data_IF_736857207189
#
_entry.id   IF_736857207189
#
_cell.length_a   1.000
_cell.length_b   1.000
_cell.length_c   1.000
_cell.angle_alpha   90.00
_cell.angle_beta   90.00
_cell.angle_gamma   90.00
#
_symmetry.space_group_name_H-M   'P 1'
#
loop_
_entity.id
_entity.type
_entity.pdbx_description
1 polymer ?
#
# COMPACT_ATOMS: atom_id res chain seq x y z
N UNK A 1 -6.70 -42.81 6.34
CA UNK A 1 -6.11 -42.14 7.85
C UNK A 1 -5.26 -40.68 6.74
N UNK A 2 -6.14 -39.94 6.08
CA UNK A 2 -5.32 -38.95 4.81
C UNK A 2 -4.61 -37.79 5.58
N UNK A 3 -3.54 -37.76 5.57
CA UNK A 3 -2.28 -37.34 5.90
C UNK A 3 -2.65 -35.57 6.04
N UNK A 4 -2.77 -34.89 6.88
CA UNK A 4 -3.08 -33.58 7.38
C UNK A 4 -2.06 -32.50 6.50
N UNK A 5 -1.86 -32.30 5.55
CA UNK A 5 -1.12 -31.10 4.88
C UNK A 5 -1.24 -30.09 6.17
N UNK A 6 -0.76 -29.89 7.27
CA UNK A 6 -0.27 -28.19 7.23
C UNK A 6 0.12 -27.54 6.75
N UNK A 7 -0.51 -26.79 5.86
CA UNK A 7 -0.35 -25.60 5.52
C UNK A 7 -0.16 -24.18 6.36
N UNK A 8 1.53 -24.59 6.29
CA UNK A 8 2.15 -23.37 6.96
C UNK A 8 2.22 -21.88 6.29
N UNK A 9 1.37 -21.28 6.98
CA UNK A 9 1.53 -20.17 5.79
C UNK A 9 3.10 -19.04 6.39
N UNK A 10 4.06 -19.96 5.97
CA UNK A 10 5.24 -18.90 5.98
C UNK A 10 5.00 -17.86 5.01
N UNK A 11 5.15 -16.29 6.24
CA UNK A 11 5.44 -15.12 5.06
C UNK A 11 6.38 -15.56 3.57
N UNK A 12 6.00 -14.85 2.63
CA UNK A 12 6.53 -14.93 1.28
C UNK A 12 8.02 -14.65 1.40
N UNK A 13 9.10 -15.11 1.17
CA UNK A 13 9.83 -15.10 1.54
C UNK A 13 10.46 -13.48 0.71
N UNK A 14 9.98 -12.98 -0.44
CA UNK A 14 10.27 -11.51 -0.94
C UNK A 14 9.28 -10.61 -0.64
N UNK A 15 8.10 -10.65 0.00
CA UNK A 15 7.40 -9.70 0.45
C UNK A 15 8.35 -8.89 1.76
N UNK A 16 7.98 -7.20 0.63
CA UNK A 16 8.26 -5.75 1.39
C UNK A 16 6.97 -5.26 1.80
N UNK A 17 7.33 -4.37 2.31
CA UNK A 17 5.43 -3.53 3.21
C UNK A 17 6.73 -1.89 3.14
N UNK A 18 5.31 -1.56 2.22
CA UNK A 18 6.18 -0.12 1.99
C UNK A 18 4.21 0.71 3.05
N UNK A 19 4.38 1.35 3.68
CA UNK A 19 3.89 2.23 4.77
C UNK A 19 4.22 3.40 4.32
N UNK A 20 3.05 4.03 3.18
CA UNK A 20 2.95 5.58 3.12
C UNK A 20 1.87 6.34 4.13
N UNK A 21 3.57 6.70 4.69
CA UNK A 21 2.82 7.88 6.42
C UNK A 21 3.22 9.35 5.53
N UNK A 22 2.71 9.74 4.35
CA UNK A 22 2.62 11.33 3.44
C UNK A 22 0.81 11.50 4.15
N UNK A 23 1.02 12.97 4.83
CA UNK A 23 -0.55 13.35 4.95
C UNK A 23 -0.35 14.43 5.76
N UNK A 24 -0.87 15.30 5.59
CA UNK A 24 -1.48 16.30 6.54
C UNK A 24 -1.91 16.20 7.65
N UNK A 25 -3.32 15.38 7.10
CA UNK A 25 -4.59 15.01 8.06
C UNK A 25 -5.53 16.50 8.38
N UNK A 26 -5.21 17.32 7.18
CA UNK A 26 -6.34 18.40 7.04
C UNK A 26 -7.37 18.54 7.87
N UNK A 27 -8.28 16.89 7.80
CA UNK A 27 -9.54 16.82 8.36
C UNK A 27 -10.03 16.93 9.56
N UNK A 28 -8.46 16.42 10.45
CA UNK A 28 -9.03 16.56 11.58
C UNK A 28 -8.45 17.27 12.69
N UNK A 29 -8.11 18.81 12.30
CA UNK A 29 -8.35 19.88 12.76
C UNK A 29 -9.64 20.08 13.34
N UNK A 30 -9.26 19.93 15.00
CA UNK A 30 -8.34 20.88 15.41
C UNK A 30 -6.71 19.88 16.10
N UNK A 31 -7.48 18.16 16.19
CA UNK A 31 -6.65 17.19 16.97
C UNK A 31 -5.28 17.25 16.25
N UNK A 32 -5.40 17.18 14.78
CA UNK A 32 -4.19 17.25 14.07
C UNK A 32 -3.52 18.43 13.55
N UNK A 33 -2.33 18.38 14.21
CA UNK A 33 -1.88 19.35 13.67
C UNK A 33 -0.19 19.41 12.69
N UNK A 34 0.18 20.62 11.75
CA UNK A 34 0.80 20.53 10.93
C UNK A 34 2.39 19.54 11.51
N UNK A 35 2.76 19.40 12.97
CA UNK A 35 3.83 19.02 13.46
C UNK A 35 3.23 17.79 14.08
N UNK A 36 2.09 17.60 14.13
CA UNK A 36 1.22 15.98 14.85
C UNK A 36 0.10 15.54 13.77
N UNK A 37 0.60 15.11 12.67
CA UNK A 37 -0.57 14.60 11.91
C UNK A 37 -1.38 13.21 11.84
N UNK A 38 -2.56 13.08 11.77
CA UNK A 38 -3.40 12.27 12.02
C UNK A 38 -2.98 10.65 12.44
N UNK A 39 -1.88 10.59 11.46
CA UNK A 39 -1.18 9.02 12.00
C UNK A 39 -0.20 9.11 13.18
N UNK A 40 0.46 10.14 13.61
CA UNK A 40 0.63 10.20 15.23
C UNK A 40 -0.36 10.51 16.26
N UNK A 41 -1.75 10.13 15.89
CA UNK A 41 -2.71 10.40 16.90
C UNK A 41 -3.37 8.95 17.57
N UNK A 42 -3.84 8.62 18.43
CA UNK A 42 -4.29 7.38 18.96
C UNK A 42 -5.90 7.08 18.39
N UNK A 43 -6.68 7.88 17.39
CA UNK A 43 -7.65 7.84 17.06
C UNK A 43 -8.17 6.57 17.24
N UNK A 44 -8.47 5.23 17.15
CA UNK A 44 -8.47 4.52 16.97
C UNK A 44 -8.43 3.22 18.15
N UNK A 45 -7.73 4.10 19.13
CA UNK A 45 -7.03 3.18 20.34
C UNK A 45 -6.03 3.66 21.23
N UNK A 46 -5.32 2.97 21.82
CA UNK A 46 -4.09 3.77 22.72
C UNK A 46 -3.06 3.84 21.77
N UNK A 47 -2.67 3.32 21.08
CA UNK A 47 -1.58 3.67 20.08
C UNK A 47 -1.78 4.67 18.76
N UNK A 48 -0.57 5.34 18.31
CA UNK A 48 -0.95 5.58 17.22
C UNK A 48 -1.06 5.14 16.01
N UNK A 49 -2.77 5.25 15.43
CA UNK A 49 -2.54 3.93 13.84
C UNK A 49 -1.35 3.92 13.07
N UNK A 50 -0.50 4.82 12.86
CA UNK A 50 0.62 4.63 12.20
C UNK A 50 2.17 3.16 12.85
N UNK A 51 1.69 3.09 14.24
CA UNK A 51 2.21 1.67 15.10
C UNK A 51 1.46 0.73 14.70
N UNK A 52 0.01 0.69 14.75
CA UNK A 52 -0.95 -0.41 14.39
C UNK A 52 -0.58 -0.80 13.13
N UNK A 53 -0.59 -0.04 11.79
CA UNK A 53 -0.25 -0.13 10.79
C UNK A 53 1.37 -1.29 10.68
N UNK A 54 2.41 -0.17 11.32
CA UNK A 54 3.37 -1.37 11.34
C UNK A 54 3.66 -2.53 12.22
N UNK A 55 2.74 -2.90 13.43
CA UNK A 55 2.21 -4.46 13.57
C UNK A 55 1.64 -5.10 12.62
N UNK A 56 0.86 -4.80 11.92
CA UNK A 56 0.05 -5.48 11.13
C UNK A 56 1.42 -5.70 9.68
N UNK A 57 2.14 -4.67 9.30
CA UNK A 57 3.09 -4.96 8.53
C UNK A 57 3.86 -6.25 8.78
N UNK A 58 4.35 -6.28 10.13
CA UNK A 58 5.34 -7.14 10.82
C UNK A 58 4.75 -8.66 10.51
N UNK A 59 3.33 -9.21 10.37
CA UNK A 59 2.32 -9.77 10.08
C UNK A 59 2.74 -10.42 8.37
N UNK A 60 3.39 -9.48 7.90
CA UNK A 60 3.39 -9.94 6.54
C UNK A 60 4.99 -9.81 5.96
N UNK A 61 6.08 -9.20 6.82
CA UNK A 61 7.17 -8.91 6.09
C UNK A 61 8.30 -8.60 7.62
N UNK A 62 9.92 -9.21 7.55
CA UNK A 62 10.09 -8.71 9.11
C UNK A 62 10.29 -7.00 8.80
N UNK A 63 11.49 -6.63 10.13
CA UNK A 63 11.14 -5.51 9.89
C UNK A 63 12.09 -4.35 9.12
N UNK A 64 13.36 -5.65 8.85
CA UNK A 64 14.22 -4.92 7.73
C UNK A 64 13.99 -4.57 6.37
N UNK A 65 12.28 -5.66 5.72
CA UNK A 65 11.69 -5.00 4.88
C UNK A 65 10.44 -4.69 4.56
N UNK A 66 10.11 -3.64 6.14
CA UNK A 66 8.97 -2.86 6.37
C UNK A 66 9.81 -1.29 5.85
N UNK A 67 9.72 -0.02 4.81
CA UNK A 67 9.79 0.99 4.54
C UNK A 67 8.47 2.06 5.19
N UNK A 68 8.84 2.91 5.16
CA UNK A 68 8.03 3.94 5.86
C UNK A 68 8.26 5.22 5.15
N UNK A 69 7.44 5.61 4.15
CA UNK A 69 7.26 6.63 3.35
C UNK A 69 7.22 8.02 3.85
N UNK A 70 8.25 9.31 3.89
CA UNK A 70 7.54 10.30 4.40
C UNK A 70 7.97 11.11 4.22
N UNK A 71 7.42 12.92 4.25
CA UNK A 71 8.16 13.41 4.36
C UNK A 71 9.28 14.12 5.03
N UNK A 72 10.32 14.66 4.82
CA UNK A 72 11.47 15.51 6.69
C UNK A 72 10.59 15.83 7.36
N UNK A 73 9.77 16.29 7.27
CA UNK A 73 9.02 17.17 8.71
C UNK A 73 8.07 16.43 9.58
N UNK A 74 7.77 14.92 9.15
CA UNK A 74 6.90 13.54 10.03
C UNK A 74 8.12 12.63 10.31
N UNK A 75 9.08 12.66 9.60
CA UNK A 75 9.88 11.37 9.64
C UNK A 75 10.79 11.45 11.32
N UNK A 76 11.58 12.45 12.03
CA UNK A 76 11.30 12.46 13.39
C UNK A 76 10.43 12.19 14.45
N UNK A 77 9.30 12.47 14.06
CA UNK A 77 8.08 12.46 14.95
C UNK A 77 8.17 10.79 15.32
N UNK A 78 7.97 10.21 13.36
CA UNK A 78 7.63 8.61 13.17
C UNK A 78 8.65 8.02 13.91
N UNK A 79 10.01 8.80 13.57
CA UNK A 79 11.45 7.97 14.10
C UNK A 79 10.97 7.30 15.93
N UNK A 80 10.20 8.86 16.54
CA UNK A 80 10.43 8.40 18.20
C UNK A 80 8.98 7.59 18.05
N UNK A 81 7.80 7.37 17.69
CA UNK A 81 7.08 6.20 17.77
C UNK A 81 6.93 5.08 17.26
N UNK A 82 8.20 5.13 16.14
CA UNK A 82 8.84 3.53 15.54
C UNK A 82 10.11 2.88 15.71
N UNK A 83 10.86 3.38 17.34
CA UNK A 83 11.85 3.45 17.48
C UNK A 83 12.80 2.23 17.36
N UNK A 84 11.70 0.96 17.32
CA UNK A 84 11.98 -0.32 17.07
C UNK A 84 12.47 -0.91 15.75
N UNK A 85 12.12 0.15 15.25
CA UNK A 85 12.46 0.06 13.32
C UNK A 85 13.65 0.37 13.11
N UNK A 86 14.61 -0.70 11.90
CA UNK A 86 16.16 -0.55 11.65
C UNK A 86 15.97 0.89 11.02
N UNK A 87 17.09 1.90 11.45
CA UNK A 87 17.30 2.85 10.56
C UNK A 87 16.89 3.55 9.31
N UNK A 88 17.71 2.23 8.19
CA UNK A 88 17.22 1.69 7.07
C UNK A 88 15.60 1.81 6.44
N UNK A 89 14.82 1.73 7.38
CA UNK A 89 13.45 1.39 7.57
C UNK A 89 12.47 3.36 6.68
N UNK A 90 13.12 3.39 7.17
CA UNK A 90 13.03 5.46 6.57
C UNK A 90 13.07 6.05 5.35
N UNK A 91 12.40 6.26 4.56
CA UNK A 91 12.31 6.69 3.01
C UNK A 91 11.95 8.03 2.79
N UNK A 92 12.75 8.60 3.51
CA UNK A 92 12.14 10.31 3.66
C UNK A 92 12.37 10.99 2.05
N UNK A 93 11.01 11.23 2.09
CA UNK A 93 10.71 12.29 0.47
C UNK A 93 11.33 13.66 0.40
N UNK A 94 12.03 14.36 -0.24
CA UNK A 94 12.75 15.53 -0.28
C UNK A 94 11.58 16.44 -0.68
N UNK A 95 10.68 15.89 -1.71
CA UNK A 95 9.14 16.95 -1.99
C UNK A 95 8.13 15.37 -1.83
N UNK A 96 6.75 16.54 -1.43
CA UNK A 96 5.75 15.51 -1.29
C UNK A 96 5.17 15.72 -2.72
N UNK A 97 5.12 14.68 -3.54
CA UNK A 97 5.00 14.43 -4.81
C UNK A 97 3.26 13.24 -5.46
N UNK A 98 3.00 13.13 -3.55
CA UNK A 98 2.13 12.09 -3.96
C UNK A 98 1.99 11.05 -4.38
N UNK A 99 1.18 9.62 -4.05
CA UNK A 99 1.43 8.61 -3.84
C UNK A 99 1.96 7.76 -5.30
N UNK A 100 2.32 7.92 -6.57
CA UNK A 100 3.13 8.05 -7.66
C UNK A 100 4.27 7.40 -7.75
N UNK A 101 4.64 9.17 -7.04
CA UNK A 101 6.12 8.73 -6.97
C UNK A 101 6.90 8.54 -6.08
N UNK A 102 6.49 8.18 -4.77
CA UNK A 102 6.31 7.82 -3.61
C UNK A 102 6.65 6.09 -3.83
N UNK A 103 5.47 5.36 -4.53
CA UNK A 103 5.51 4.18 -4.40
C UNK A 103 6.96 3.75 -5.91
N UNK A 104 6.69 4.71 -6.73
CA UNK A 104 8.11 4.30 -8.02
C UNK A 104 9.06 4.60 -7.36
N UNK A 105 9.51 5.42 -6.45
CA UNK A 105 11.00 5.37 -5.68
C UNK A 105 11.32 4.45 -4.92
N UNK A 106 9.89 3.67 -3.72
CA UNK A 106 10.35 2.39 -3.13
C UNK A 106 10.06 1.43 -3.77
N UNK A 107 9.23 1.31 -5.20
CA UNK A 107 9.37 -0.12 -5.65
C UNK A 107 11.11 -0.10 -6.63
N UNK A 108 11.87 1.07 -7.18
CA UNK A 108 12.93 0.87 -7.81
C UNK A 108 13.70 0.48 -6.49
N UNK A 109 13.77 1.30 -5.00
CA UNK A 109 15.20 0.89 -4.44
C UNK A 109 15.11 -0.59 -4.14
N UNK A 110 13.84 -0.81 -3.72
CA UNK A 110 13.66 -2.22 -3.40
C UNK A 110 13.95 -3.48 -4.36
N UNK A 111 13.32 -3.25 -5.29
CA UNK A 111 13.85 -4.33 -6.45
C UNK A 111 15.14 -4.26 -6.63
N UNK A 112 16.42 -2.75 -6.34
CA UNK A 112 17.46 -3.16 -6.67
C UNK A 112 17.98 -4.06 -5.63
N UNK A 113 17.47 -4.35 -4.39
CA UNK A 113 18.01 -4.52 -3.46
C UNK A 113 17.84 -6.02 -3.39
N UNK A 114 16.07 -7.03 -3.82
CA UNK A 114 15.51 -7.58 -3.91
C UNK A 114 14.79 -7.83 -5.50
N UNK A 115 14.87 -8.30 -6.57
CA UNK A 115 14.69 -8.21 -7.80
C UNK A 115 13.52 -9.24 -7.77
N UNK A 116 13.01 -9.90 -6.52
CA UNK A 116 12.18 -10.40 -6.73
C UNK A 116 10.63 -9.85 -5.96
N UNK A 117 11.38 -8.81 -5.09
CA UNK A 117 10.16 -8.54 -4.39
C UNK A 117 9.02 -8.51 -4.71
N UNK A 118 8.13 -8.82 -3.95
CA UNK A 118 6.70 -8.22 -3.76
C UNK A 118 5.94 -7.47 -3.24
N UNK A 119 5.65 -6.02 -3.71
CA UNK A 119 5.47 -5.18 -2.95
C UNK A 119 3.85 -4.66 -2.21
N UNK A 120 4.12 -4.80 -0.82
CA UNK A 120 2.54 -4.11 -0.27
C UNK A 120 2.56 -2.82 0.29
N UNK A 121 1.55 -2.15 -1.02
CA UNK A 121 1.26 -0.60 -0.50
C UNK A 121 0.20 -0.67 0.62
N UNK A 122 0.68 -0.11 2.00
CA UNK A 122 -0.13 0.49 3.25
C UNK A 122 -0.24 1.87 3.36
N UNK A 123 -1.38 2.13 3.66
CA UNK A 123 -1.68 3.68 4.04
C UNK A 123 -1.67 3.67 5.78
N UNK A 124 -0.43 4.62 6.55
CA UNK A 124 -0.46 4.48 7.74
C UNK A 124 -2.01 5.04 8.53
N UNK A 125 -2.84 5.03 7.69
CA UNK A 125 -4.39 5.64 9.16
C UNK A 125 -5.29 5.04 8.55
N UNK A 126 -5.19 3.78 8.26
CA UNK A 126 -6.45 2.78 8.07
C UNK A 126 -6.12 1.96 9.27
N UNK A 127 -7.67 1.64 10.07
CA UNK A 127 -7.82 0.82 10.81
C UNK A 127 -8.42 -0.99 10.16
N UNK A 128 -7.51 -1.75 10.40
CA UNK A 128 -7.87 -2.80 9.98
C UNK A 128 -8.05 -3.95 11.01
N UNK A 129 -8.64 -4.57 11.06
CA UNK A 129 -9.31 -6.22 11.78
C UNK A 129 -10.17 -6.92 11.35
N UNK A 130 -9.60 -8.77 11.79
CA UNK A 130 -8.51 -8.68 12.37
C UNK A 130 -7.50 -8.71 11.94
N UNK A 131 -6.02 -9.09 12.58
CA UNK A 131 -4.56 -8.51 11.69
C UNK A 131 -4.35 -10.16 11.00
N UNK A 132 -4.98 -11.33 11.53
CA UNK A 132 -4.53 -12.42 11.25
C UNK A 132 -5.28 -12.81 9.54
N UNK A 133 -6.54 -12.29 9.59
CA UNK A 133 -7.55 -12.32 8.53
C UNK A 133 -6.79 -11.48 7.27
N UNK A 134 -6.24 -9.96 8.00
CA UNK A 134 -5.45 -9.23 6.79
C UNK A 134 -4.23 -9.95 6.23
N UNK A 135 -3.64 -10.41 7.50
CA UNK A 135 -2.12 -11.43 6.39
C UNK A 135 -2.67 -12.71 5.49
N UNK A 136 -3.32 -13.36 6.20
CA UNK A 136 -3.47 -14.01 5.04
C UNK A 136 -4.58 -13.56 3.67
N UNK A 137 -4.80 -12.33 3.82
CA UNK A 137 -6.00 -12.18 2.32
C UNK A 137 -4.80 -11.15 1.35
N UNK A 138 -3.92 -10.84 2.25
CA UNK A 138 -1.99 -10.30 1.91
C UNK A 138 -1.38 -11.18 1.08
N UNK A 139 -1.11 -12.13 1.81
CA UNK A 139 -0.54 -13.26 1.23
C UNK A 139 -1.30 -14.09 0.45
N UNK A 140 -2.33 -14.26 0.43
CA UNK A 140 -3.06 -14.70 -0.91
C UNK A 140 -2.97 -13.83 -2.56
N UNK A 141 -3.14 -12.15 -2.00
CA UNK A 141 -2.51 -11.13 -3.04
C UNK A 141 -1.40 -11.28 -3.64
N UNK A 142 -0.29 -11.40 -2.82
CA UNK A 142 0.98 -11.34 -2.70
C UNK A 142 1.35 -12.85 -4.01
N UNK A 143 0.94 -14.13 -3.46
CA UNK A 143 0.68 -15.31 -4.66
C UNK A 143 0.21 -14.83 -6.01
N UNK A 144 -0.76 -13.70 -5.99
CA UNK A 144 -1.68 -14.00 -7.52
C UNK A 144 -0.69 -12.76 -7.93
N UNK A 145 -0.32 -12.07 -7.24
CA UNK A 145 0.30 -11.08 -8.09
C UNK A 145 1.62 -11.66 -8.67
N UNK A 146 2.38 -12.36 -8.10
CA UNK A 146 3.91 -13.35 -8.56
C UNK A 146 3.18 -13.99 -9.52
N UNK A 147 2.00 -15.20 -9.35
CA UNK A 147 1.97 -16.17 -10.58
C UNK A 147 1.33 -15.79 -11.36
N UNK A 148 0.30 -14.43 -11.60
CA UNK A 148 -0.14 -14.26 -12.38
C UNK A 148 0.52 -12.77 -13.13
N UNK A 149 1.40 -12.09 -12.40
CA UNK A 149 2.41 -10.93 -13.04
C UNK A 149 1.07 -9.87 -13.17
N UNK A 150 0.16 -9.36 -12.18
CA UNK A 150 -0.56 -8.32 -12.31
C UNK A 150 -0.26 -7.72 -11.25
N UNK A 151 -0.95 -6.38 -11.27
CA UNK A 151 -0.87 -5.63 -10.27
C UNK A 151 -2.41 -5.66 -9.19
N UNK A 152 -2.44 -5.98 -8.06
CA UNK A 152 -3.40 -6.26 -7.53
C UNK A 152 -3.71 -5.31 -6.54
N UNK A 153 -5.15 -5.25 -6.44
CA UNK A 153 -5.88 -4.43 -5.02
C UNK A 153 -6.37 -5.13 -4.34
N UNK A 154 -6.28 -4.58 -3.08
CA UNK A 154 -7.72 -5.47 -2.04
C UNK A 154 -9.07 -4.86 -1.49
N UNK A 155 -9.95 -4.75 -2.55
CA UNK A 155 -11.17 -4.14 -2.41
C UNK A 155 -11.74 -4.15 -0.82
N UNK A 156 -12.78 -3.35 -0.36
CA UNK A 156 -13.39 -3.52 0.71
C UNK A 156 -15.29 -3.29 0.28
N UNK A 157 -16.08 -4.62 0.50
CA UNK A 157 -17.91 -4.36 0.18
C UNK A 157 -18.37 -2.82 0.77
N UNK A 158 -18.52 -2.43 -0.27
CA UNK A 158 -19.19 -0.47 0.11
C UNK A 158 -20.61 -0.94 1.53
N UNK A 159 -20.71 -0.15 2.23
CA UNK A 159 -22.01 -0.16 2.95
C UNK A 159 -22.58 1.03 2.71
N UNK A 160 -22.48 2.06 1.75
CA UNK A 160 -23.03 3.51 1.30
C UNK A 160 -22.43 3.69 0.37
N UNK A 161 -23.25 4.82 -0.55
CA UNK A 161 -22.75 5.53 -1.69
C UNK A 161 -21.32 6.03 -0.86
N UNK A 162 -20.09 6.07 -0.85
CA UNK A 162 -19.65 6.99 -0.78
C UNK A 162 -18.64 7.71 -1.66
N UNK A 163 -18.32 8.71 -1.70
CA UNK A 163 -18.29 10.28 -2.88
C UNK A 163 -16.36 10.34 -2.39
N UNK A 164 -15.74 10.27 -1.45
CA UNK A 164 -14.35 10.21 -1.36
C UNK A 164 -13.53 9.05 -1.82
N UNK A 165 -14.18 8.02 -1.65
CA UNK A 165 -13.30 6.36 -2.35
C UNK A 165 -13.38 6.28 -3.44
N UNK A 166 -12.33 5.58 -4.02
CA UNK A 166 -12.16 4.95 -5.75
C UNK A 166 -13.13 3.33 -5.27
N UNK A 167 -13.47 3.26 -6.84
CA UNK A 167 -14.31 2.07 -6.68
C UNK A 167 -14.30 1.35 -8.18
N UNK A 168 -13.98 -0.34 -7.88
CA UNK A 168 -13.63 -1.28 -8.66
C UNK A 168 -14.60 -1.98 -8.71
N UNK A 169 -15.01 -2.11 -10.39
CA UNK A 169 -16.02 -3.16 -10.33
C UNK A 169 -14.66 -4.52 -11.27
N UNK A 170 -15.52 -5.84 -10.23
CA UNK A 170 -15.13 -7.30 -10.03
C UNK A 170 -15.77 -7.63 -11.56
N UNK A 171 -14.57 -8.20 -12.19
CA UNK A 171 -15.16 -8.77 -13.93
C UNK A 171 -14.57 -10.87 -13.39
N UNK A 172 -13.82 -11.16 -14.50
CA UNK A 172 -13.15 -12.39 -14.44
C UNK A 172 -13.25 -12.62 -13.24
N UNK A 173 -13.56 -14.20 -12.82
CA UNK A 173 -12.80 -14.96 -11.65
C UNK A 173 -10.72 -15.20 -12.23
N UNK A 174 -10.26 -14.91 -11.41
CA UNK A 174 -8.90 -15.08 -11.58
C UNK A 174 -8.60 -16.49 -10.46
N UNK A 175 -7.98 -17.68 -10.70
CA UNK A 175 -7.11 -18.50 -10.03
C UNK A 175 -6.46 -17.83 -8.70
N UNK A 176 -6.73 -17.98 -7.50
CA UNK A 176 -6.39 -17.83 -6.30
C UNK A 176 -6.08 -18.69 -5.09
N UNK A 177 -5.42 -18.43 -4.52
CA UNK A 177 -5.33 -19.34 -2.97
C UNK A 177 -6.55 -19.70 -2.38
N UNK A 178 -7.51 -20.88 -2.03
CA UNK A 178 -8.70 -21.08 -0.95
C UNK A 178 -8.06 -20.34 0.20
N UNK A 179 -9.07 -20.09 1.02
CA UNK A 179 -10.21 -20.11 1.09
C UNK A 179 -10.33 -18.29 -0.08
N UNK A 180 -9.69 -17.93 -0.37
CA UNK A 180 -9.48 -16.67 -1.31
C UNK A 180 -10.05 -16.77 -2.46
N UNK A 181 -10.36 -15.52 -2.86
CA UNK A 181 -10.79 -15.32 -4.56
C UNK A 181 -10.31 -13.89 -4.89
N UNK A 182 -9.60 -14.11 -6.35
CA UNK A 182 -9.17 -13.07 -6.91
C UNK A 182 -10.27 -12.80 -8.29
N UNK A 183 -10.09 -11.54 -8.83
CA UNK A 183 -11.14 -11.31 -10.09
C UNK A 183 -10.08 -10.30 -10.40
N UNK A 184 -10.25 -10.08 -12.11
CA UNK A 184 -9.85 -9.10 -12.63
C UNK A 184 -10.49 -7.89 -12.58
N UNK A 185 -10.03 -7.09 -12.48
CA UNK A 185 -10.51 -5.31 -12.43
C UNK A 185 -11.17 -5.53 -13.98
N UNK A 186 -12.52 -5.05 -13.97
CA UNK A 186 -13.33 -4.46 -15.51
C UNK A 186 -13.19 -3.23 -15.40
N UNK A 187 -13.33 -2.55 -14.63
CA UNK A 187 -13.30 -0.81 -14.44
C UNK A 187 -12.61 -0.84 -12.79
N UNK A 188 -12.10 0.56 -13.17
CA UNK A 188 -11.51 1.01 -11.69
C UNK A 188 -11.87 2.82 -12.18
N UNK A 189 -12.80 3.51 -11.05
CA UNK A 189 -12.86 4.74 -11.23
C UNK A 189 -12.88 5.51 -9.61
N UNK A 190 -12.07 6.63 -9.97
CA UNK A 190 -11.81 7.65 -8.82
C UNK A 190 -12.99 8.42 -8.34
N UNK A 191 -13.58 8.70 -7.59
CA UNK A 191 -14.19 9.59 -6.12
C UNK A 191 -15.30 9.63 -7.32
N UNK A 192 -16.56 8.88 -7.44
CA UNK A 192 -17.81 9.47 -8.26
C UNK A 192 -18.30 10.40 -7.83
N UNK A 193 -19.29 10.88 -8.53
CA UNK A 193 -20.28 12.06 -8.06
C UNK A 193 -21.27 11.33 -6.97
N UNK A 194 -22.35 11.54 -6.59
CA UNK A 194 -23.40 11.11 -5.79
C UNK A 194 -24.38 9.80 -6.21
N UNK A 195 -25.08 10.09 -7.39
CA UNK A 195 -25.93 9.35 -8.28
C UNK A 195 -25.25 8.43 -8.53
N UNK A 196 -24.21 8.09 -9.62
CA UNK A 196 -23.23 6.76 -9.87
C UNK A 196 -22.20 6.25 -8.69
N UNK A 197 -22.18 7.15 -7.53
CA UNK A 197 -21.92 5.74 -6.29
C UNK A 197 -22.98 5.26 -5.94
N UNK A 198 -23.95 5.38 -5.90
CA UNK A 198 -25.88 5.20 -5.60
C UNK A 198 -25.61 4.10 -6.32
N UNK A 199 -25.41 3.75 -8.25
CA UNK A 199 -25.73 3.13 -9.24
C UNK A 199 -24.28 1.71 -8.73
N UNK A 200 -23.18 2.42 -8.63
CA UNK A 200 -22.27 1.05 -8.45
C UNK A 200 -22.26 0.24 -6.68
N UNK A 201 -23.18 1.00 -5.82
CA UNK A 201 -23.68 -0.13 -4.84
C UNK A 201 -24.53 -1.37 -5.38
N UNK A 202 -25.59 -0.84 -6.08
CA UNK A 202 -26.27 -1.64 -7.13
C UNK A 202 -26.17 -2.39 -7.99
N UNK A 203 -24.71 -2.17 -8.81
CA UNK A 203 -24.38 -2.93 -9.39
C UNK A 203 -22.81 -3.87 -8.75
N UNK A 204 -22.66 -3.81 -8.17
CA UNK A 204 -21.93 -4.50 -6.78
C UNK A 204 -20.37 -4.49 -6.99
N UNK A 205 -20.19 -2.70 -7.38
CA UNK A 205 -18.86 -2.72 -7.11
C UNK A 205 -18.48 -3.09 -5.43
N UNK A 206 -16.70 -2.70 -5.60
CA UNK A 206 -16.28 -2.94 -4.37
C UNK A 206 -15.48 -1.20 -3.94
N UNK A 207 -15.21 -0.90 -2.96
CA UNK A 207 -14.62 0.03 -3.04
C UNK A 207 -12.78 0.04 -2.80
N UNK A 208 -12.10 0.99 -3.31
CA UNK A 208 -10.90 0.30 -3.29
C UNK A 208 -10.41 1.48 -2.09
N UNK A 209 -9.55 0.36 -1.32
CA UNK A 209 -9.09 0.60 -0.29
C UNK A 209 -7.69 1.36 -0.10
N UNK A 210 -6.61 1.39 -1.03
CA UNK A 210 -5.66 2.60 -1.23
C UNK A 210 -4.83 1.24 -1.09
N UNK A 211 -5.25 0.10 -0.74
CA UNK A 211 -3.98 -1.17 -0.55
C UNK A 211 -3.94 -1.63 -2.17
N UNK A 212 -2.57 -2.05 -1.67
CA UNK A 212 -1.80 -2.49 -3.62
C UNK A 212 -0.94 -3.55 -3.21
N UNK A 213 -0.70 -4.62 -4.28
CA UNK A 213 -0.04 -5.47 -4.35
C UNK A 213 0.51 -5.96 -5.46
N UNK A 214 1.76 -6.01 -5.60
CA UNK A 214 2.39 -6.25 -6.92
C UNK A 214 3.97 -6.64 -7.15
N UNK A 215 4.57 -7.39 -7.88
CA UNK A 215 5.93 -7.24 -7.93
C UNK A 215 6.42 -5.81 -8.64
N UNK A 216 7.85 -5.52 -7.68
CA UNK A 216 8.16 -4.59 -8.29
C UNK A 216 8.73 -4.16 -9.12
N UNK A 217 9.17 -5.18 -9.90
CA UNK A 217 9.51 -4.99 -11.79
C UNK A 217 8.49 -4.51 -12.37
N UNK A 218 7.28 -5.18 -12.22
CA UNK A 218 5.80 -5.11 -12.92
C UNK A 218 4.91 -3.63 -12.69
N UNK A 219 5.35 -3.53 -12.02
CA UNK A 219 4.72 -2.40 -11.60
C UNK A 219 6.17 -1.39 -12.25
N UNK A 220 6.84 -1.54 -11.74
CA UNK A 220 7.86 -0.01 -12.50
C UNK A 220 7.79 -0.35 -14.15
N UNK A 221 7.27 -1.69 -14.70
CA UNK A 221 7.48 -1.45 -15.88
C UNK A 221 5.60 -0.87 -16.69
N UNK A 222 4.90 -1.29 -15.44
CA UNK A 222 3.73 -0.31 -15.68
C UNK A 222 3.67 1.09 -15.26
N UNK A 223 4.38 1.56 -14.69
CA UNK A 223 4.27 3.14 -14.62
C UNK A 223 5.40 3.84 -16.12
N UNK A 224 6.20 2.54 -16.59
CA UNK A 224 7.23 3.28 -17.75
C UNK A 224 5.83 3.42 -18.96
N UNK A 225 5.03 2.37 -19.04
CA UNK A 225 4.04 2.17 -20.33
C UNK A 225 2.67 3.02 -19.95
N UNK A 226 2.28 3.63 -18.75
CA UNK A 226 1.16 4.35 -18.66
C UNK A 226 1.44 5.28 -17.30
N UNK A 227 2.27 5.67 -17.40
CA UNK A 227 2.63 7.03 -16.08
C UNK A 227 3.89 7.75 -17.15
N UNK A 228 3.96 8.11 -18.18
CA UNK A 228 5.18 8.32 -18.87
C UNK A 228 5.61 9.61 -17.92
N UNK A 229 5.20 10.21 -17.39
CA UNK A 229 5.60 11.71 -16.92
C UNK A 229 6.44 11.15 -15.44
N UNK A 230 6.18 9.90 -14.90
CA UNK A 230 7.51 9.75 -13.79
C UNK A 230 8.32 8.43 -14.77
N UNK A 231 7.75 7.98 -15.63
CA UNK A 231 8.53 6.57 -16.26
C UNK A 231 9.77 7.26 -16.47
N UNK A 232 9.82 8.76 -16.93
CA UNK A 232 10.69 9.49 -18.05
C UNK A 232 12.09 9.65 -17.11
N UNK A 233 11.70 10.00 -15.66
CA UNK A 233 12.34 10.30 -14.52
C UNK A 233 13.14 9.13 -14.02
N UNK A 234 12.51 7.74 -13.84
CA UNK A 234 13.13 6.66 -13.46
C UNK A 234 14.84 6.87 -13.74
N UNK A 235 15.27 6.79 -14.73
CA UNK A 235 16.94 7.36 -15.03
C UNK A 235 17.72 8.42 -13.96
N UNK A 236 16.82 9.16 -13.32
CA UNK A 236 17.31 10.27 -12.66
C UNK A 236 17.68 9.25 -10.95
N UNK A 237 17.08 7.95 -10.45
CA UNK A 237 17.29 7.25 -9.36
C UNK A 237 18.10 6.36 -10.17
N UNK A 238 18.08 5.97 -10.98
CA UNK A 238 19.32 4.81 -11.77
C UNK A 238 20.62 5.86 -11.47
N UNK A 239 20.49 7.20 -11.56
CA UNK A 239 22.03 7.81 -10.76
C UNK A 239 22.22 8.38 -9.68
N UNK A 240 21.32 7.53 -8.78
CA UNK A 240 20.88 7.92 -7.75
C UNK A 240 20.44 9.56 -6.66
N UNK A 241 19.64 10.31 -8.21
CA UNK A 241 19.85 11.70 -8.10
C UNK A 241 17.94 12.01 -7.58
N UNK A 242 18.19 11.07 -6.47
CA UNK A 242 16.60 10.89 -5.92
C UNK A 242 16.17 12.34 -5.26
N UNK A 243 16.48 13.38 -5.12
CA UNK A 243 16.10 15.02 -5.05
C UNK A 243 15.49 15.24 -6.13
N UNK A 244 16.20 14.86 -7.58
CA UNK A 244 15.79 15.53 -8.73
C UNK A 244 14.58 15.00 -9.56
N UNK A 245 14.46 13.41 -9.19
CA UNK A 245 13.34 12.83 -9.23
C UNK A 245 11.84 13.86 -8.48
N UNK A 246 12.25 13.65 -7.52
CA UNK A 246 11.32 14.41 -6.79
C UNK A 246 11.02 15.91 -7.76
N UNK A 247 11.90 16.60 -7.43
CA UNK A 247 11.94 17.56 -7.87
C UNK A 247 11.33 17.82 -9.71
N UNK A 248 11.24 16.96 -10.28
CA UNK A 248 10.51 16.45 -11.94
C UNK A 248 9.55 16.00 -11.74
N UNK A 249 8.42 15.01 -10.92
CA UNK A 249 8.14 14.25 -10.92
C UNK A 249 6.17 15.38 -10.11
#
# INVERSE_FOLDING_TARGET
MPESTSSSSSPDSHSHVVVLAGGVGSRFWPVSTPDRPKQLLPLAGERPLVADTVERARAIAPDRRIRIVAGERLTGALRRVLEELPEPSFMVEPRARGTGPALTWAAWEIHRVDPEAVLVSLHSDHLIEPTGTFARVIGAAARVAREHRVLVTVPVPPDRPEVGYGYVQPGEALAAPEPDRAFRIRAFHEKPDRETATRYLEEGYLWNSGIFVWRADDFLDEVRDHAPEIGRLLVHLERGEAERFFAEA
#
